data_IF_095733610506
#
_entry.id   IF_095733610506
#
_cell.length_a   1.000
_cell.length_b   1.000
_cell.length_c   1.000
_cell.angle_alpha   90.00
_cell.angle_beta   90.00
_cell.angle_gamma   90.00
#
_symmetry.space_group_name_H-M   'P 1'
#
loop_
_entity.id
_entity.type
_entity.pdbx_description
1 polymer ?
#
# COMPACT_ATOMS: atom_id res chain seq x y z
N UNK A 1 25.04 19.81 -4.96
CA UNK A 1 23.62 19.89 -5.83
C UNK A 1 23.37 18.75 -6.48
N UNK A 2 21.89 18.11 -5.64
CA UNK A 2 21.40 16.81 -5.96
C UNK A 2 20.75 17.60 -7.78
N UNK A 3 21.21 16.29 -8.52
CA UNK A 3 20.08 16.49 -9.90
C UNK A 3 19.02 16.00 -10.21
N UNK A 4 17.80 16.91 -10.25
CA UNK A 4 16.50 16.08 -10.92
C UNK A 4 16.31 15.06 -11.93
N UNK A 5 16.77 15.27 -12.66
CA UNK A 5 17.21 14.11 -13.50
C UNK A 5 18.03 13.10 -13.55
N UNK A 6 19.18 13.32 -12.51
CA UNK A 6 20.00 12.22 -11.95
C UNK A 6 19.32 10.84 -11.31
N UNK A 7 18.56 12.11 -10.40
CA UNK A 7 17.46 11.34 -8.83
C UNK A 7 16.26 10.57 -9.40
N UNK A 8 15.48 11.18 -10.25
CA UNK A 8 14.59 10.43 -11.17
C UNK A 8 14.79 9.25 -11.67
N UNK A 9 15.97 9.34 -12.77
CA UNK A 9 16.80 8.25 -14.02
C UNK A 9 17.00 6.86 -12.67
N UNK A 10 17.63 7.58 -11.26
CA UNK A 10 18.06 6.69 -10.06
C UNK A 10 16.87 5.37 -9.86
N UNK A 11 15.80 6.43 -9.17
CA UNK A 11 14.54 5.83 -8.81
C UNK A 11 13.46 4.98 -10.11
N UNK A 12 13.66 5.47 -11.16
CA UNK A 12 13.28 4.53 -12.18
C UNK A 12 14.12 3.08 -12.42
N UNK A 13 15.38 3.16 -12.08
CA UNK A 13 15.95 2.19 -11.94
C UNK A 13 15.87 1.20 -11.12
N UNK A 14 16.04 1.17 -10.06
CA UNK A 14 15.74 0.48 -8.90
C UNK A 14 14.07 -0.17 -8.89
N UNK A 15 13.10 0.82 -9.46
CA UNK A 15 11.83 0.15 -9.41
C UNK A 15 12.25 -1.32 -10.37
N UNK A 16 13.18 -1.23 -11.26
CA UNK A 16 12.93 -2.21 -11.86
C UNK A 16 13.31 -3.62 -11.37
N UNK A 17 13.55 -3.49 -9.90
CA UNK A 17 14.07 -4.67 -8.51
C UNK A 17 12.46 -4.96 -8.51
N UNK A 18 11.53 -4.04 -8.40
CA UNK A 18 10.00 -4.24 -7.70
C UNK A 18 8.98 -5.44 -8.82
N UNK A 19 8.27 -6.00 -8.49
CA UNK A 19 7.46 -6.71 -8.73
C UNK A 19 6.58 -5.96 -9.78
N UNK A 20 6.05 -6.24 -10.47
CA UNK A 20 5.46 -5.97 -12.03
C UNK A 20 4.83 -4.68 -11.77
N UNK A 21 3.57 -5.23 -10.55
CA UNK A 21 2.22 -4.62 -10.71
C UNK A 21 2.79 -3.28 -9.65
N UNK A 22 3.67 -2.98 -8.61
CA UNK A 22 3.72 -2.32 -7.47
C UNK A 22 4.61 -1.77 -9.17
N UNK A 23 6.01 -1.72 -9.52
CA UNK A 23 6.63 -0.94 -10.29
C UNK A 23 5.70 -0.55 -11.66
N UNK A 24 4.40 -0.61 -11.75
CA UNK A 24 3.51 0.14 -12.75
C UNK A 24 3.46 1.08 -12.33
N UNK A 25 2.54 1.10 -10.64
CA UNK A 25 2.01 2.04 -9.80
C UNK A 25 3.18 3.44 -9.23
N UNK A 26 4.24 2.86 -9.57
CA UNK A 26 5.73 3.31 -8.56
C UNK A 26 5.82 4.27 -9.95
N UNK A 27 6.45 3.64 -11.11
CA UNK A 27 6.24 4.38 -12.70
C UNK A 27 5.87 5.62 -12.96
N UNK A 28 4.68 5.39 -12.95
CA UNK A 28 3.18 5.94 -13.05
C UNK A 28 3.50 7.49 -11.67
N UNK A 29 3.52 7.38 -10.75
CA UNK A 29 3.09 8.06 -9.60
C UNK A 29 4.73 8.88 -9.77
N UNK A 30 6.01 8.70 -9.72
CA UNK A 30 7.44 9.21 -9.96
C UNK A 30 6.80 9.98 -10.91
N UNK A 31 6.62 9.78 -12.39
CA UNK A 31 6.60 10.81 -13.54
C UNK A 31 6.02 11.81 -13.16
N UNK A 32 4.36 11.52 -12.63
CA UNK A 32 3.44 12.64 -12.13
C UNK A 32 3.93 13.72 -11.69
N UNK A 33 5.06 13.16 -10.73
CA UNK A 33 5.51 14.05 -9.57
C UNK A 33 6.77 14.93 -9.76
N UNK A 34 7.23 14.20 -10.69
CA UNK A 34 8.90 15.01 -11.02
C UNK A 34 8.12 16.02 -12.14
N UNK A 35 6.76 16.02 -13.08
CA UNK A 35 6.54 16.62 -13.75
C UNK A 35 5.68 17.62 -13.34
N UNK A 36 5.09 17.54 -11.86
CA UNK A 36 4.24 18.56 -11.44
C UNK A 36 5.56 19.77 -10.64
N UNK A 37 6.15 19.23 -10.29
CA UNK A 37 7.60 19.77 -9.45
C UNK A 37 8.68 20.69 -10.81
N UNK A 38 8.64 20.24 -11.97
CA UNK A 38 9.44 20.78 -12.87
C UNK A 38 9.44 22.33 -13.19
N UNK A 39 7.85 23.18 -12.70
CA UNK A 39 8.02 24.44 -13.08
C UNK A 39 8.46 25.00 -11.60
N UNK A 40 8.35 24.33 -10.47
CA UNK A 40 8.77 25.01 -8.96
C UNK A 40 10.53 25.41 -9.12
N UNK A 41 10.06 26.78 -8.42
CA UNK A 41 11.70 27.89 -8.82
C UNK A 41 12.04 27.65 -7.08
N UNK A 42 10.88 28.31 -6.19
CA UNK A 42 11.01 28.34 -5.36
C UNK A 42 11.63 26.83 -4.37
N UNK A 43 13.18 27.46 -4.19
CA UNK A 43 13.94 26.49 -3.34
C UNK A 43 13.70 25.83 -2.13
N UNK A 44 12.74 26.12 -1.28
CA UNK A 44 11.94 26.59 0.11
C UNK A 44 11.16 24.91 -0.02
N UNK A 45 10.47 24.28 -1.56
CA UNK A 45 9.92 23.42 -1.53
C UNK A 45 10.78 22.49 -2.29
N UNK A 46 11.73 23.00 -3.06
CA UNK A 46 12.74 22.01 -3.90
C UNK A 46 13.36 20.85 -2.68
N UNK A 47 13.79 21.80 -1.51
CA UNK A 47 14.66 20.85 -0.65
C UNK A 47 14.23 20.05 0.07
N UNK A 48 12.87 19.99 0.37
CA UNK A 48 11.73 18.85 1.25
C UNK A 48 12.07 17.87 -0.08
N UNK A 49 11.56 18.43 -1.30
CA UNK A 49 11.17 17.47 -2.17
C UNK A 49 12.37 17.11 -2.76
N UNK A 50 14.04 17.41 -2.91
CA UNK A 50 14.55 16.25 -3.12
C UNK A 50 15.51 15.42 -1.71
N UNK A 51 14.96 15.93 -0.41
CA UNK A 51 15.44 15.21 0.75
C UNK A 51 14.35 13.55 0.69
N UNK A 52 12.87 14.11 0.70
CA UNK A 52 12.15 12.72 0.80
C UNK A 52 12.46 11.90 -0.62
N UNK A 53 13.10 12.31 -1.65
CA UNK A 53 13.05 11.66 -2.82
C UNK A 53 14.35 10.74 -3.07
N UNK A 54 15.31 11.49 -2.39
CA UNK A 54 16.29 10.56 -2.06
C UNK A 54 16.66 9.59 -0.82
N UNK A 55 15.46 10.21 0.26
CA UNK A 55 15.42 8.70 1.05
C UNK A 55 14.46 7.61 0.78
N UNK A 56 13.14 8.01 -0.08
CA UNK A 56 12.28 7.12 -0.91
C UNK A 56 13.39 6.17 -1.72
N UNK A 57 14.56 7.10 -2.45
CA UNK A 57 15.00 6.01 -3.28
C UNK A 57 16.23 5.40 -2.21
N UNK A 58 16.65 5.37 -1.54
CA UNK A 58 17.64 4.79 -0.60
C UNK A 58 17.06 3.38 0.67
N UNK A 59 15.30 3.81 0.75
CA UNK A 59 14.54 2.79 1.14
C UNK A 59 14.05 1.68 -0.18
N UNK A 60 14.08 2.60 -0.90
CA UNK A 60 13.96 0.79 -1.92
C UNK A 60 14.82 -0.07 -2.43
N UNK A 61 15.99 0.65 -2.24
CA UNK A 61 16.99 -0.22 -3.01
C UNK A 61 17.38 -0.68 -1.44
N UNK A 62 17.42 -0.69 -0.13
CA UNK A 62 17.32 -1.14 1.14
C UNK A 62 16.44 -2.64 0.73
N UNK A 63 15.15 -2.30 0.63
CA UNK A 63 14.15 -3.06 0.55
C UNK A 63 14.35 -4.11 -0.87
N UNK A 64 14.58 -3.71 -2.07
CA UNK A 64 14.98 -4.55 -3.11
C UNK A 64 16.30 -5.69 -2.82
N UNK A 65 17.37 -5.24 -1.83
CA UNK A 65 18.41 -6.16 -1.35
C UNK A 65 17.77 -7.10 -0.57
N UNK A 66 17.09 -6.56 0.45
CA UNK A 66 16.50 -7.46 1.55
C UNK A 66 15.98 -8.50 0.75
N UNK A 67 14.87 -8.21 -0.26
CA UNK A 67 14.26 -9.33 -1.02
C UNK A 67 15.20 -10.42 -1.78
N UNK A 68 16.37 -9.36 -2.47
CA UNK A 68 17.15 -11.19 -3.30
C UNK A 68 17.81 -11.57 -2.30
N UNK A 69 18.43 -11.17 -0.91
CA UNK A 69 19.08 -11.76 -0.02
C UNK A 69 18.48 -13.30 0.75
N UNK A 70 16.69 -12.75 0.72
CA UNK A 70 16.31 -14.49 1.11
C UNK A 70 15.69 -15.47 0.70
N UNK A 71 15.28 -14.97 -0.86
CA UNK A 71 15.81 -15.89 -1.88
C UNK A 71 16.98 -16.99 -2.03
N UNK A 72 18.00 -16.67 -1.49
CA UNK A 72 19.45 -17.41 -1.06
C UNK A 72 19.29 -18.72 0.55
N UNK A 73 18.74 -18.37 1.56
CA UNK A 73 18.54 -18.85 2.87
C UNK A 73 17.86 -19.84 2.73
N UNK A 74 17.40 -20.87 2.23
CA UNK A 74 16.84 -22.74 2.86
C UNK A 74 15.90 -22.30 4.23
N UNK A 75 14.57 -22.38 3.72
CA UNK A 75 13.81 -22.84 5.08
C UNK A 75 12.66 -23.61 4.19
N UNK A 76 12.65 -24.65 4.81
CA UNK A 76 11.57 -25.94 4.58
C UNK A 76 10.78 -25.06 5.65
N UNK A 77 9.40 -25.35 5.19
CA UNK A 77 7.90 -25.23 5.74
C UNK A 77 7.25 -24.02 6.53
N UNK A 78 6.72 -23.12 5.55
CA UNK A 78 5.38 -22.66 5.72
C UNK A 78 5.16 -21.92 4.76
N UNK A 79 4.09 -22.02 4.39
CA UNK A 79 2.87 -21.40 2.89
C UNK A 79 3.39 -20.30 2.95
N UNK A 80 4.29 -19.82 1.62
CA UNK A 80 5.04 -18.80 1.08
C UNK A 80 4.00 -17.92 0.68
N UNK A 81 3.35 -16.68 1.07
CA UNK A 81 2.21 -16.17 0.31
C UNK A 81 2.57 -15.36 -0.74
N UNK A 82 3.58 -15.30 -0.40
CA UNK A 82 4.14 -14.31 -1.97
C UNK A 82 4.28 -12.80 -1.17
N UNK A 83 4.48 -12.64 -0.28
CA UNK A 83 4.26 -11.57 0.50
C UNK A 83 5.76 -10.44 0.35
N UNK A 84 5.85 -9.76 -0.91
CA UNK A 84 6.86 -9.03 -0.86
C UNK A 84 6.76 -7.96 0.09
N UNK A 85 7.69 -8.14 1.10
CA UNK A 85 7.97 -6.98 2.29
C UNK A 85 8.41 -5.68 2.04
N UNK A 86 7.32 -5.24 1.28
CA UNK A 86 7.68 -3.79 0.52
C UNK A 86 7.35 -2.99 1.40
N UNK A 87 8.35 -2.04 1.91
CA UNK A 87 7.73 -1.00 2.44
C UNK A 87 8.81 -0.47 4.26
N UNK A 88 7.91 0.11 4.73
CA UNK A 88 8.60 0.26 6.38
C UNK A 88 7.53 0.18 7.23
N UNK A 89 8.18 -1.00 8.20
CA UNK A 89 6.95 -1.44 9.32
C UNK A 89 7.20 0.10 10.34
N UNK A 90 6.28 0.35 9.94
CA UNK A 90 5.76 1.58 11.38
C UNK A 90 6.12 1.25 12.41
N UNK A 91 6.44 1.94 13.01
CA UNK A 91 7.18 1.87 14.74
C UNK A 91 6.09 2.34 15.26
N UNK A 92 6.06 2.31 16.37
CA UNK A 92 5.06 2.69 17.71
C UNK A 92 4.69 3.86 17.65
N UNK A 93 6.26 4.71 17.81
CA UNK A 93 6.35 5.90 18.01
C UNK A 93 5.63 7.04 16.68
N UNK A 94 5.90 6.06 15.21
CA UNK A 94 5.12 6.84 14.15
C UNK A 94 3.45 6.58 14.05
N UNK A 95 3.16 5.34 14.92
CA UNK A 95 1.89 5.15 15.11
C UNK A 95 0.93 5.92 15.83
N UNK A 96 1.62 6.39 16.92
CA UNK A 96 1.35 7.34 17.60
C UNK A 96 1.46 8.71 17.81
N UNK A 97 2.05 8.65 16.70
CA UNK A 97 2.12 10.58 16.08
C UNK A 97 1.27 11.26 14.80
N UNK A 98 0.60 9.93 14.47
CA UNK A 98 -0.21 9.75 13.25
C UNK A 98 -2.04 10.58 14.06
N UNK A 99 -2.38 11.45 12.73
CA UNK A 99 -3.41 12.34 13.19
C UNK A 99 -4.40 11.31 13.27
N UNK A 100 -5.42 11.98 14.56
CA UNK A 100 -6.67 11.38 14.44
C UNK A 100 -7.52 11.14 12.91
N UNK A 101 -7.53 12.17 12.32
CA UNK A 101 -8.10 11.84 10.90
C UNK A 101 -7.14 10.98 10.48
N UNK A 102 -6.06 11.04 10.08
CA UNK A 102 -5.03 10.11 9.35
C UNK A 102 -5.87 8.96 10.13
N UNK A 103 -5.76 8.10 11.01
CA UNK A 103 -5.44 6.86 11.72
C UNK A 103 -7.08 6.19 11.02
N UNK A 104 -8.01 7.20 11.51
CA UNK A 104 -9.60 7.20 10.72
C UNK A 104 -9.64 6.29 9.06
N UNK A 105 -8.89 7.20 7.98
CA UNK A 105 -8.76 6.90 7.07
C UNK A 105 -8.24 5.75 6.90
N UNK A 106 -7.11 5.31 7.48
CA UNK A 106 -6.07 4.16 7.27
C UNK A 106 -7.31 3.10 7.82
N UNK A 107 -7.87 2.95 9.22
CA UNK A 107 -9.31 2.38 9.82
C UNK A 107 -9.96 1.89 8.30
N UNK A 108 -11.00 3.03 7.68
CA UNK A 108 -11.90 3.25 7.11
C UNK A 108 -11.20 2.17 5.53
N UNK A 109 -10.16 2.47 4.96
CA UNK A 109 -9.66 1.73 4.10
C UNK A 109 -9.51 0.18 4.15
N UNK A 110 -8.68 0.09 5.70
CA UNK A 110 -8.29 -1.50 6.00
C UNK A 110 -10.24 -2.65 6.20
N UNK A 111 -10.99 -1.62 6.48
CA UNK A 111 -12.11 -1.91 6.23
C UNK A 111 -13.12 -2.28 5.02
N UNK A 112 -12.64 -1.43 3.81
CA UNK A 112 -12.77 -1.41 2.93
C UNK A 112 -11.97 -2.24 1.82
N UNK A 113 -11.16 -2.48 2.40
CA UNK A 113 -10.08 -3.91 1.61
C UNK A 113 -10.41 -4.95 2.12
N UNK A 114 -10.72 -5.03 3.39
CA UNK A 114 -10.93 -6.66 3.89
C UNK A 114 -12.38 -6.82 4.77
N UNK A 115 -13.03 -5.99 4.56
CA UNK A 115 -14.63 -6.02 5.04
C UNK A 115 -15.54 -6.64 4.73
N UNK A 116 -15.65 -6.63 3.25
CA UNK A 116 -16.85 -7.10 2.67
C UNK A 116 -16.97 -8.31 2.20
N UNK A 117 -16.96 -9.26 3.35
CA UNK A 117 -17.33 -10.89 3.24
C UNK A 117 -18.32 -10.86 4.83
N UNK A 118 -18.87 -10.20 5.01
CA UNK A 118 -19.88 -10.24 6.55
C UNK A 118 -21.64 -9.16 6.25
N UNK A 119 -21.89 -9.51 5.22
CA UNK A 119 -23.22 -8.91 5.53
C UNK A 119 -24.54 -9.53 4.21
N UNK A 120 -24.54 -10.68 4.30
CA UNK A 120 -26.16 -11.84 3.63
C UNK A 120 -25.97 -12.61 4.61
N UNK A 121 -26.74 -12.42 6.14
CA UNK A 121 -27.90 -13.06 6.60
C UNK A 121 -28.38 -12.04 7.12
N UNK A 122 -29.25 -11.19 6.37
CA UNK A 122 -30.81 -10.35 6.75
C UNK A 122 -31.91 -10.85 7.43
N UNK A 123 -32.17 -11.88 8.38
CA UNK A 123 -33.37 -11.73 8.51
C UNK A 123 -34.24 -11.27 8.27
N UNK A 124 -35.60 -11.98 7.84
CA UNK A 124 -37.07 -11.10 7.35
C UNK A 124 -37.65 -12.03 8.53
N UNK A 125 -38.04 -11.30 9.49
CA UNK A 125 -39.54 -11.56 9.94
C UNK A 125 -40.48 -12.62 10.19
N UNK A 126 -40.40 -12.65 11.72
CA UNK A 126 -41.75 -13.02 12.93
C UNK A 126 -42.84 -14.17 12.40
N UNK A 127 -43.22 -14.49 13.22
CA UNK A 127 -44.77 -14.72 14.14
C UNK A 127 -45.74 -15.01 13.31
N UNK A 128 -46.48 -16.47 13.88
CA UNK A 128 -47.62 -16.55 13.87
C UNK A 128 -48.53 -17.29 13.58
N UNK A 129 -49.06 -18.37 14.14
CA UNK A 129 -49.81 -19.85 14.16
C UNK A 129 -50.91 -19.94 12.89
N UNK A 130 -51.04 -20.99 12.92
CA UNK A 130 -52.15 -22.29 12.54
C UNK A 130 -53.19 -22.05 11.64
N UNK A 131 -53.59 -22.97 10.87
CA UNK A 131 -54.72 -23.53 10.27
C UNK A 131 -54.40 -23.92 9.12
N UNK A 132 -55.04 -25.66 9.33
CA UNK A 132 -55.19 -26.32 7.85
C UNK A 132 -56.60 -26.43 7.79
N UNK A 133 -56.68 -26.35 6.60
CA UNK A 133 -57.59 -26.64 5.78
C UNK A 133 -57.65 -27.65 4.43
N UNK A 134 -59.16 -28.47 4.18
CA UNK A 134 -58.66 -29.99 3.80
C UNK A 134 -58.57 -29.90 2.58
N UNK A 135 -57.70 -31.10 2.17
CA UNK A 135 -57.46 -32.05 1.02
C UNK A 135 -58.97 -32.42 0.22
N UNK A 136 -59.02 -31.98 -0.91
CA UNK A 136 -60.08 -32.50 -2.50
C UNK A 136 -59.13 -33.19 -3.09
N UNK A 137 -60.22 -34.66 -2.98
CA UNK A 137 -59.74 -36.11 -3.81
C UNK A 137 -59.42 -37.24 -2.95
#
# INVERSE_FOLDING_TARGET
MVNALHLYRQILRVHRLLPREIRFIGDQYVRAEFRNHRTVTDKRFLEPFFKQWTMYLDEIKQNAQKSAVSDGNNTNDTQDDGSWDIGRHLDRETVESLDDDKAEQLLDLHRASFGADSSKDGSDSSGGSSATPPRRK
#
